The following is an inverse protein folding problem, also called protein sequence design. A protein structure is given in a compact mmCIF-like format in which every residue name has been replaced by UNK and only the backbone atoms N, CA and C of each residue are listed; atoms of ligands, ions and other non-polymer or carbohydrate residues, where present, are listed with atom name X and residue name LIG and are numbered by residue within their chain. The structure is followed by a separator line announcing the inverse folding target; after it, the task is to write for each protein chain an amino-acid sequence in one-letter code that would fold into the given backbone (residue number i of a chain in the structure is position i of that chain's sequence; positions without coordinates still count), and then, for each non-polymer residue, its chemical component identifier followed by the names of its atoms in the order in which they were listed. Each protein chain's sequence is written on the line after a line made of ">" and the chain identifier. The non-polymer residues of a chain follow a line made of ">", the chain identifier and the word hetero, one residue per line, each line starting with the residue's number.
data_IF_744024986962
#
_entry.id   IF_744024986962
#
_cell.length_a   1.000
_cell.length_b   1.000
_cell.length_c   1.000
_cell.angle_alpha   90.00
_cell.angle_beta   90.00
_cell.angle_gamma   90.00
#
_symmetry.space_group_name_H-M   'P 1'
#
loop_
_entity.id
_entity.type
_entity.pdbx_description
1 polymer ?
#
# COMPACT_ATOMS: atom_id res chain seq x y z
N UNK A 1 24.51 -41.36 47.97
CA UNK A 1 22.96 -41.01 47.43
C UNK A 1 23.40 -40.43 45.95
N UNK A 2 23.18 -41.14 45.11
CA UNK A 2 23.01 -40.50 43.23
C UNK A 2 21.69 -39.96 43.16
N UNK A 3 21.27 -38.99 43.14
CA UNK A 3 19.84 -38.34 42.43
C UNK A 3 20.02 -38.46 41.18
N UNK A 4 19.47 -39.36 40.48
CA UNK A 4 19.58 -39.77 39.07
C UNK A 4 18.66 -38.81 38.85
N UNK A 5 18.85 -37.50 38.20
CA UNK A 5 17.85 -36.58 37.08
C UNK A 5 17.30 -37.01 36.06
N UNK A 6 16.28 -37.08 36.17
CA UNK A 6 14.73 -37.80 34.65
C UNK A 6 15.06 -36.84 33.82
N UNK A 7 15.92 -36.75 32.63
CA UNK A 7 15.91 -35.94 31.60
C UNK A 7 14.30 -36.01 30.90
N UNK A 8 13.48 -35.47 30.63
CA UNK A 8 12.38 -35.34 29.99
C UNK A 8 12.40 -35.43 28.89
N UNK A 9 12.41 -36.34 27.98
CA UNK A 9 12.72 -36.60 26.14
C UNK A 9 11.18 -35.82 26.31
N UNK A 10 11.55 -34.67 24.61
CA UNK A 10 10.43 -33.98 24.23
C UNK A 10 10.68 -35.17 23.20
N UNK A 11 9.03 -35.68 23.03
CA UNK A 11 8.93 -36.25 21.76
C UNK A 11 8.76 -35.24 20.76
N UNK A 12 10.33 -35.56 20.02
CA UNK A 12 10.08 -34.61 18.51
C UNK A 12 8.93 -35.46 17.32
N UNK A 13 8.00 -34.18 17.12
CA UNK A 13 6.82 -34.64 16.37
C UNK A 13 7.48 -35.05 15.18
N UNK A 14 7.30 -35.69 14.34
CA UNK A 14 7.60 -35.91 12.92
C UNK A 14 7.29 -34.81 12.29
N UNK A 15 8.51 -34.74 11.32
CA UNK A 15 8.82 -33.19 10.30
C UNK A 15 7.54 -33.35 9.33
N UNK A 16 6.97 -33.95 9.10
CA UNK A 16 6.07 -34.45 8.23
C UNK A 16 4.54 -33.85 8.69
N UNK A 17 4.08 -34.12 10.28
CA UNK A 17 3.15 -33.44 11.13
C UNK A 17 3.77 -31.82 11.07
N UNK A 18 4.32 -31.49 11.39
CA UNK A 18 5.10 -30.32 11.28
C UNK A 18 4.77 -29.06 9.90
N UNK A 19 4.66 -30.03 8.88
CA UNK A 19 4.82 -29.17 7.71
C UNK A 19 3.41 -29.21 7.27
N UNK A 20 2.38 -30.40 7.62
CA UNK A 20 0.77 -30.27 7.37
C UNK A 20 0.48 -29.18 8.27
N UNK A 21 0.65 -28.99 9.93
CA UNK A 21 0.45 -28.21 10.37
C UNK A 21 0.79 -26.21 9.76
N UNK A 22 2.26 -26.14 9.45
CA UNK A 22 2.50 -24.79 8.56
C UNK A 22 1.32 -24.78 7.50
N UNK A 23 0.84 -25.97 6.33
CA UNK A 23 0.38 -25.93 5.47
C UNK A 23 -1.24 -25.83 6.14
N UNK A 24 -1.92 -25.93 6.79
CA UNK A 24 -3.15 -26.07 7.59
C UNK A 24 -3.63 -24.59 7.89
N UNK A 25 -2.32 -23.48 8.39
CA UNK A 25 -2.51 -22.73 8.66
C UNK A 25 -2.36 -20.81 7.82
N UNK A 26 -1.07 -21.61 6.58
CA UNK A 26 -0.68 -20.69 5.51
C UNK A 26 -2.17 -20.92 4.30
N UNK A 27 -2.19 -21.88 3.65
CA UNK A 27 -3.17 -22.01 2.98
C UNK A 27 -4.41 -20.98 2.96
N UNK A 28 -4.96 -21.09 3.95
CA UNK A 28 -6.43 -20.41 4.24
C UNK A 28 -5.39 -18.72 4.38
N UNK A 29 -4.43 -18.33 5.16
CA UNK A 29 -4.16 -17.10 5.14
C UNK A 29 -3.46 -16.82 3.44
N UNK A 30 -2.76 -17.15 2.78
CA UNK A 30 -2.50 -17.07 1.37
C UNK A 30 -3.90 -16.88 0.46
N UNK A 31 -4.84 -17.87 0.73
CA UNK A 31 -5.86 -17.53 -0.36
C UNK A 31 -6.74 -16.55 0.52
N UNK A 32 -7.19 -16.13 1.37
CA UNK A 32 -7.55 -14.49 1.98
C UNK A 32 -7.11 -13.21 1.39
N UNK A 33 -6.14 -13.45 1.46
CA UNK A 33 -4.83 -12.21 0.91
C UNK A 33 -4.71 -12.33 -0.57
N UNK A 34 -4.98 -13.40 -1.29
CA UNK A 34 -5.13 -13.76 -2.83
C UNK A 34 -6.48 -13.28 -3.31
N UNK A 35 -7.96 -13.55 -2.73
CA UNK A 35 -9.22 -13.09 -2.73
C UNK A 35 -9.35 -11.75 -2.71
N UNK A 36 -8.68 -11.53 -1.79
CA UNK A 36 -8.76 -9.85 -1.34
C UNK A 36 -8.18 -9.03 -2.37
N UNK A 37 -7.01 -9.11 -2.71
CA UNK A 37 -6.01 -8.88 -4.00
C UNK A 37 -7.20 -8.89 -5.13
N UNK A 38 -8.02 -10.12 -5.68
CA UNK A 38 -8.77 -10.13 -6.88
C UNK A 38 -9.60 -9.08 -6.74
N UNK A 39 -10.50 -8.83 -5.63
CA UNK A 39 -11.71 -8.60 -5.50
C UNK A 39 -11.23 -7.12 -5.53
N UNK A 40 -10.31 -6.14 -5.02
CA UNK A 40 -9.56 -4.93 -5.18
C UNK A 40 -9.46 -4.81 -6.72
N UNK A 41 -8.73 -5.46 -7.68
CA UNK A 41 -8.59 -5.34 -8.92
C UNK A 41 -9.94 -5.55 -9.43
N UNK A 42 -10.74 -6.31 -9.34
CA UNK A 42 -12.49 -6.35 -9.54
C UNK A 42 -12.89 -5.18 -9.69
N UNK A 43 -12.71 -4.82 -8.65
CA UNK A 43 -13.63 -3.12 -7.93
C UNK A 43 -12.63 -2.24 -8.87
N UNK A 44 -11.30 -2.15 -9.31
CA UNK A 44 -10.96 -0.86 -9.85
C UNK A 44 -11.29 -1.43 -11.39
N UNK A 45 -12.04 -2.21 -12.21
CA UNK A 45 -11.74 -3.05 -13.26
C UNK A 45 -13.11 -2.48 -13.80
N UNK A 46 -14.85 -2.54 -12.95
CA UNK A 46 -15.94 -2.86 -13.13
C UNK A 46 -16.78 -1.26 -12.46
N UNK A 47 -16.18 -1.18 -11.24
CA UNK A 47 -16.75 0.05 -10.39
C UNK A 47 -15.66 1.41 -9.83
N UNK A 48 -15.36 1.92 -10.97
CA UNK A 48 -13.89 2.99 -10.59
C UNK A 48 -14.67 3.92 -11.87
N UNK A 49 -13.94 5.26 -11.37
CA UNK A 49 -13.74 6.06 -12.34
C UNK A 49 -12.25 7.04 -12.40
N UNK A 50 -12.16 7.47 -13.29
CA UNK A 50 -10.51 8.21 -13.59
C UNK A 50 -11.39 9.24 -13.45
N UNK A 51 -9.60 10.03 -13.03
CA UNK A 51 -9.26 11.34 -12.16
C UNK A 51 -7.66 11.34 -12.46
N UNK A 52 -7.55 12.54 -12.02
CA UNK A 52 -5.93 13.10 -11.89
C UNK A 52 -5.33 13.85 -10.66
N UNK A 53 -4.50 12.72 -10.14
CA UNK A 53 -3.34 12.84 -9.30
C UNK A 53 -2.37 14.27 -9.52
N UNK A 54 -2.16 14.76 -7.87
CA UNK A 54 -0.81 15.71 -8.34
C UNK A 54 0.04 14.93 -7.03
N UNK A 55 1.40 15.16 -7.55
CA UNK A 55 1.88 14.71 -6.69
C UNK A 55 2.63 15.76 -5.59
N UNK A 56 2.14 15.59 -4.53
CA UNK A 56 2.66 17.06 -3.71
C UNK A 56 4.02 16.75 -2.78
N UNK A 57 4.29 15.16 -2.34
CA UNK A 57 5.49 14.74 -1.48
C UNK A 57 5.97 13.65 -2.24
N UNK A 58 7.60 13.31 -1.98
CA UNK A 58 8.17 12.14 -2.49
C UNK A 58 9.54 11.98 -1.28
N UNK A 59 9.24 10.96 -0.82
CA UNK A 59 10.48 10.21 0.39
C UNK A 59 10.74 8.89 -0.01
N UNK A 60 11.77 9.31 -1.00
CA UNK A 60 12.79 8.05 -1.86
C UNK A 60 13.71 7.31 -0.26
N UNK A 61 13.92 6.34 -0.47
CA UNK A 61 14.72 5.62 0.46
C UNK A 61 14.46 5.55 1.88
N UNK A 62 12.66 5.61 1.76
CA UNK A 62 12.14 5.27 3.14
C UNK A 62 12.07 3.70 4.11
N UNK A 63 12.32 3.57 5.06
CA UNK A 63 12.44 2.58 5.55
C UNK A 63 11.00 1.60 5.45
N UNK A 64 11.07 0.11 5.34
CA UNK A 64 10.03 -0.52 5.49
C UNK A 64 10.56 -1.96 6.27
N UNK A 65 10.25 -2.05 7.80
CA UNK A 65 11.11 -2.50 8.59
C UNK A 65 12.47 -2.73 8.62
N UNK A 66 12.98 -3.30 8.89
CA UNK A 66 14.63 -3.60 9.74
C UNK A 66 15.33 -3.03 8.20
N UNK A 67 14.71 -4.39 7.24
CA UNK A 67 16.40 -4.23 5.82
C UNK A 67 15.99 -3.60 4.89
N UNK A 68 14.71 -3.94 4.39
CA UNK A 68 13.86 -3.39 3.39
C UNK A 68 13.36 -2.10 3.19
N UNK A 69 13.80 -1.48 2.13
CA UNK A 69 13.22 0.20 1.67
C UNK A 69 12.25 0.20 0.75
N UNK A 70 11.68 1.42 0.83
CA UNK A 70 10.89 1.76 -0.33
C UNK A 70 10.52 3.46 -0.44
N UNK A 71 10.35 3.55 -1.97
CA UNK A 71 10.28 5.02 -2.15
C UNK A 71 8.30 5.25 -2.02
N UNK A 72 8.25 6.23 -1.54
CA UNK A 72 6.64 6.72 -1.11
C UNK A 72 6.39 7.82 -1.50
N UNK A 73 5.51 7.62 -2.06
CA UNK A 73 4.98 9.01 -3.14
C UNK A 73 3.45 9.48 -2.39
N UNK A 74 3.78 10.56 -2.27
CA UNK A 74 2.17 11.40 -1.56
C UNK A 74 1.54 12.23 -2.83
N UNK A 75 0.27 11.94 -3.03
CA UNK A 75 -0.03 12.74 -4.07
C UNK A 75 -1.90 13.03 -3.56
N UNK A 76 -2.25 13.77 -3.80
CA UNK A 76 -3.65 14.16 -4.05
C UNK A 76 -5.00 14.16 -5.25
N UNK A 77 -5.95 13.51 -5.54
CA UNK A 77 -6.75 14.21 -6.28
C UNK A 77 -7.99 14.47 -5.72
N UNK A 78 -8.61 14.98 -6.86
CA UNK A 78 -9.96 16.32 -6.53
C UNK A 78 -10.97 15.39 -6.92
N UNK A 79 -12.21 15.65 -5.70
CA UNK A 79 -13.26 14.95 -6.38
C UNK A 79 -14.43 15.90 -5.44
N UNK A 80 -15.67 16.32 -6.19
CA UNK A 80 -16.98 17.05 -5.76
C UNK A 80 -16.26 17.75 -4.17
N UNK A 81 -15.36 19.03 -4.76
CA UNK A 81 -15.15 19.97 -3.60
C UNK A 81 -14.28 19.84 -2.33
N UNK A 82 -13.51 18.24 -2.63
CA UNK A 82 -13.03 17.51 -1.68
C UNK A 82 -11.55 17.09 -2.37
N UNK A 83 -10.60 17.57 -1.79
CA UNK A 83 -9.18 17.15 -1.95
C UNK A 83 -8.69 15.70 -1.42
N UNK A 84 -8.65 14.56 -1.51
CA UNK A 84 -8.23 13.24 -1.15
C UNK A 84 -6.67 13.06 -1.29
N UNK A 85 -5.91 12.75 -0.18
CA UNK A 85 -4.33 12.74 0.18
C UNK A 85 -4.37 11.43 0.54
N UNK A 86 -3.55 10.77 -0.79
CA UNK A 86 -3.25 8.67 -0.59
C UNK A 86 -1.99 9.21 -0.71
N UNK A 87 -1.46 7.73 -0.52
CA UNK A 87 -0.02 7.36 -0.50
C UNK A 87 -0.06 6.08 -1.42
N UNK A 88 0.74 6.47 -2.28
CA UNK A 88 1.71 4.86 -2.84
C UNK A 88 3.21 4.62 -2.98
N UNK A 89 2.96 3.24 -2.17
CA UNK A 89 4.49 2.73 -1.65
C UNK A 89 4.64 2.20 -3.46
N UNK A 90 6.25 2.51 -3.53
CA UNK A 90 6.92 2.02 -4.89
C UNK A 90 7.78 0.85 -4.09
N UNK A 91 8.23 0.00 -5.15
CA UNK A 91 9.57 -0.41 -4.53
C UNK A 91 10.63 0.52 -4.69
N UNK A 92 11.87 0.11 -3.82
CA UNK A 92 13.37 0.56 -4.26
C UNK A 92 13.40 1.74 -5.41
N UNK A 93 14.23 2.92 -5.53
CA UNK A 93 14.30 3.62 -6.52
C UNK A 93 12.95 3.88 -7.74
N UNK A 94 12.10 3.11 -7.15
CA UNK A 94 10.66 3.60 -8.04
C UNK A 94 10.59 4.80 -8.36
N UNK A 95 10.80 6.04 -7.67
CA UNK A 95 10.79 6.94 -8.04
C UNK A 95 11.57 7.73 -8.98
N UNK A 96 13.24 7.49 -8.89
CA UNK A 96 13.85 7.91 -9.63
C UNK A 96 13.70 7.28 -10.92
N UNK A 97 13.89 5.48 -11.35
CA UNK A 97 13.40 4.76 -12.58
C UNK A 97 11.64 5.70 -12.87
N UNK A 98 10.72 5.88 -13.13
CA UNK A 98 9.42 6.56 -12.96
C UNK A 98 9.92 7.59 -13.49
N UNK A 99 10.95 8.38 -12.76
CA UNK A 99 11.22 9.97 -13.04
C UNK A 99 9.85 10.45 -12.41
N UNK A 100 9.56 10.52 -11.52
CA UNK A 100 8.10 10.91 -11.22
C UNK A 100 8.86 12.12 -10.42
N UNK A 101 8.44 13.68 -10.68
CA UNK A 101 8.81 15.09 -9.83
C UNK A 101 7.16 15.47 -8.94
N UNK A 102 7.65 16.21 -8.12
CA UNK A 102 7.10 16.93 -7.22
C UNK A 102 5.77 17.86 -8.68
N UNK A 103 4.71 18.01 -8.51
CA UNK A 103 3.68 18.87 -9.21
C UNK A 103 3.44 18.15 -10.29
N UNK A 104 3.90 16.67 -10.34
CA UNK A 104 3.86 15.92 -11.87
C UNK A 104 1.98 15.43 -11.65
N UNK A 105 1.17 15.39 -12.61
CA UNK A 105 -0.03 15.13 -12.74
C UNK A 105 -0.05 13.53 -13.43
N UNK A 106 -0.38 13.14 -12.95
CA UNK A 106 -1.26 11.58 -13.63
C UNK A 106 -2.12 10.68 -13.87
N UNK A 107 -2.88 10.26 -14.55
CA UNK A 107 -3.70 9.78 -14.31
C UNK A 107 -4.15 8.87 -12.79
N UNK A 108 -5.42 8.73 -12.00
CA UNK A 108 -5.93 7.71 -11.10
C UNK A 108 -6.77 7.30 -11.55
N UNK A 109 -6.72 5.86 -10.97
CA UNK A 109 -8.28 5.53 -11.37
C UNK A 109 -8.61 4.78 -9.66
N UNK A 110 -10.03 5.52 -9.50
CA UNK A 110 -10.53 5.05 -8.13
C UNK A 110 -11.96 4.68 -7.88
N UNK A 111 -12.16 3.67 -7.42
CA UNK A 111 -13.68 2.80 -7.06
C UNK A 111 -14.38 3.84 -5.97
N UNK A 112 -15.55 3.93 -6.88
CA UNK A 112 -16.13 4.62 -6.46
C UNK A 112 -17.18 4.80 -4.94
N UNK A 113 -17.31 2.88 -4.78
CA UNK A 113 -17.71 3.04 -3.43
C UNK A 113 -16.52 3.26 -2.06
N UNK A 114 -15.34 2.84 -2.40
CA UNK A 114 -14.05 2.98 -1.41
C UNK A 114 -12.82 4.06 -1.88
N UNK A 115 -12.79 5.18 -1.69
CA UNK A 115 -11.95 6.22 -2.45
C UNK A 115 -10.75 5.50 -1.50
N UNK A 116 -10.15 4.81 -0.60
CA UNK A 116 -8.95 3.78 -0.36
C UNK A 116 -8.66 2.91 -1.44
N UNK A 117 -9.11 2.68 -2.48
CA UNK A 117 -8.52 1.69 -3.38
C UNK A 117 -8.94 2.57 -4.63
N UNK A 118 -7.74 2.46 -5.16
CA UNK A 118 -7.04 3.67 -6.14
C UNK A 118 -5.77 3.12 -6.81
N UNK A 119 -5.93 2.35 -8.27
CA UNK A 119 -4.49 2.64 -9.05
C UNK A 119 -4.45 4.13 -9.97
N UNK A 120 -2.89 4.29 -9.55
CA UNK A 120 -1.90 5.77 -10.36
C UNK A 120 -1.27 5.33 -11.20
N UNK A 121 -1.32 5.54 -12.09
CA UNK A 121 -0.93 5.17 -13.65
C UNK A 121 0.60 6.34 -13.86
N UNK A 122 1.58 6.21 -13.27
CA UNK A 122 2.85 7.12 -13.41
C UNK A 122 3.45 7.30 -14.93
N UNK A 123 2.91 6.13 -16.21
CA UNK A 123 3.67 6.24 -17.17
C UNK A 123 2.74 7.44 -17.92
N UNK A 124 1.33 7.35 -17.96
CA UNK A 124 0.36 8.16 -18.18
C UNK A 124 0.67 9.85 -17.42
N UNK A 125 0.99 11.15 -17.51
CA UNK A 125 1.47 11.99 -16.82
C UNK A 125 0.68 12.49 -17.96
N UNK A 126 0.18 13.63 -17.25
CA UNK A 126 -0.76 15.03 -18.15
C UNK A 126 -0.07 16.36 -17.72
N UNK A 127 -0.09 17.14 -18.79
CA UNK A 127 0.57 18.74 -18.33
C UNK A 127 -0.91 19.36 -17.80
N UNK A 128 -1.10 19.00 -16.80
CA UNK A 128 -2.26 19.57 -15.80
C UNK A 128 -1.75 20.23 -14.62
N UNK A 129 -2.42 21.35 -13.74
CA UNK A 129 -2.04 21.83 -12.61
C UNK A 129 -3.60 21.67 -11.88
N UNK A 130 -3.55 20.99 -10.76
CA UNK A 130 -4.81 21.62 -9.91
C UNK A 130 -4.15 21.82 -8.45
N UNK A 131 -4.51 22.98 -7.82
CA UNK A 131 -4.33 23.45 -6.77
C UNK A 131 -5.12 22.92 -5.39
N UNK A 132 -4.74 22.31 -4.64
CA UNK A 132 -5.62 21.89 -3.75
C UNK A 132 -6.40 22.87 -2.38
N UNK A 133 -5.58 24.19 -2.98
CA UNK A 133 -6.17 25.35 -2.24
C UNK A 133 -7.09 26.04 -2.39
N UNK A 134 -7.74 25.62 -3.64
CA UNK A 134 -9.36 25.94 -4.38
C UNK A 134 -10.03 25.26 -3.59
N UNK A 135 -10.02 24.05 -2.85
CA UNK A 135 -11.29 23.41 -2.46
C UNK A 135 -11.22 23.78 -0.98
N UNK A 136 -12.17 23.60 -0.81
CA UNK A 136 -12.77 23.46 1.31
C UNK A 136 -11.73 22.73 2.06
N UNK A 137 -12.30 21.69 1.46
CA UNK A 137 -12.67 20.12 2.36
C UNK A 137 -10.96 19.27 1.58
N UNK A 138 -10.42 18.57 2.82
CA UNK A 138 -9.27 17.90 2.93
C UNK A 138 -9.21 16.97 3.39
N UNK A 139 -9.21 15.26 2.74
CA UNK A 139 -9.67 14.34 3.70
C UNK A 139 -7.88 13.54 3.52
N UNK A 140 -7.29 13.18 4.67
CA UNK A 140 -6.26 12.47 4.41
C UNK A 140 -6.43 10.83 5.03
N UNK A 141 -5.76 10.04 4.52
CA UNK A 141 -5.87 8.75 5.03
C UNK A 141 -5.22 8.43 6.19
N UNK A 142 -4.54 9.03 7.48
CA UNK A 142 -4.14 9.25 8.93
C UNK A 142 -4.20 10.04 9.08
N UNK A 143 -3.94 11.04 10.77
CA UNK A 143 -3.14 12.32 10.95
C UNK A 143 -2.13 12.37 10.70
N UNK A 144 -0.91 10.91 11.00
CA UNK A 144 0.26 10.93 10.66
C UNK A 144 0.48 11.72 9.08
N UNK A 145 -0.22 11.21 8.63
CA UNK A 145 -0.35 11.37 6.69
C UNK A 145 -0.30 13.02 6.69
N UNK A 146 -1.82 13.79 7.20
CA UNK A 146 -1.62 15.35 7.83
C UNK A 146 -0.39 15.76 7.70
N UNK A 147 0.14 15.13 9.66
CA UNK A 147 1.19 16.05 9.64
C UNK A 147 2.81 16.06 8.41
N UNK A 148 3.11 15.15 7.61
CA UNK A 148 3.78 15.17 6.56
C UNK A 148 3.72 16.07 5.63
N UNK A 149 2.24 16.71 5.50
CA UNK A 149 1.83 17.19 4.18
C UNK A 149 1.87 18.76 4.44
N UNK A 150 0.55 18.59 5.35
CA UNK A 150 0.48 20.29 6.30
C UNK A 150 1.84 20.65 7.09
#
# INVERSE_FOLDING_TARGET
>A
MAKKKREKEKKETSSLKKIGYILLFALPLFVLIYFNGQNRQEKLKNDSFTTYGIIEKLLPNSSKGTTTRKDVVYFYFVKNDTVFHKIKDLTENGIKRLGIKINDCYEVKVVKSDYGIFDIDFKKRKDTLIDKKNYKNQIYNTFIHKNIIE
#
